data_IF_423603676305
#
_entry.id   IF_423603676305
#
_cell.length_a   1.000
_cell.length_b   1.000
_cell.length_c   1.000
_cell.angle_alpha   90.00
_cell.angle_beta   90.00
_cell.angle_gamma   90.00
#
_symmetry.space_group_name_H-M   'P 1'
#
loop_
_entity.id
_entity.type
_entity.pdbx_description
1 polymer ?
#
# COMPACT_ATOMS: atom_id res chain seq x y z
N UNK A 1 -12.77 6.16 6.66
CA UNK A 1 -11.99 5.70 5.30
C UNK A 1 -11.09 4.75 6.38
N UNK A 2 -10.52 5.07 7.42
CA UNK A 2 -9.24 3.73 7.39
C UNK A 2 -10.54 2.04 7.88
N UNK A 3 -11.32 2.67 8.85
CA UNK A 3 -12.76 1.54 8.90
C UNK A 3 -12.86 0.58 7.27
N UNK A 4 -12.93 1.55 6.71
CA UNK A 4 -13.92 0.82 5.34
C UNK A 4 -12.69 0.31 4.44
N UNK A 5 -11.54 0.74 4.72
CA UNK A 5 -10.23 -0.11 4.42
C UNK A 5 -9.50 -0.97 4.80
N UNK A 6 -9.87 -0.96 6.02
CA UNK A 6 -9.37 -2.52 7.10
C UNK A 6 -10.43 -3.16 7.40
N UNK A 7 -11.79 -3.41 6.28
CA UNK A 7 -12.68 -4.10 5.99
C UNK A 7 -13.07 -4.63 4.89
N UNK A 8 -12.31 -3.70 3.92
CA UNK A 8 -12.41 -4.15 2.46
C UNK A 8 -11.72 -5.58 2.15
N UNK A 9 -12.22 -6.39 0.99
CA UNK A 9 -11.25 -7.13 0.70
C UNK A 9 -10.14 -6.88 -0.15
N UNK A 10 -10.33 -6.06 -0.84
CA UNK A 10 -9.37 -5.33 -1.86
C UNK A 10 -9.71 -3.95 -2.01
N UNK A 11 -8.32 -2.89 -2.04
CA UNK A 11 -8.80 -1.61 -2.42
C UNK A 11 -8.13 -1.55 -3.82
N UNK A 12 -9.14 -0.49 -4.73
CA UNK A 12 -8.92 -0.57 -5.93
C UNK A 12 -8.16 1.37 -5.96
N UNK A 13 -7.06 1.92 -6.31
CA UNK A 13 -6.50 3.01 -6.13
C UNK A 13 -5.57 3.66 -6.80
N UNK A 14 -5.20 5.05 -7.60
CA UNK A 14 -4.26 5.64 -7.89
C UNK A 14 -3.30 6.63 -6.51
N UNK A 15 -4.15 6.85 -5.77
CA UNK A 15 -3.37 7.29 -4.28
C UNK A 15 -2.22 6.75 -3.75
N UNK A 16 -1.15 7.30 -3.72
CA UNK A 16 0.27 7.24 -3.04
C UNK A 16 -0.10 6.46 -1.86
N UNK A 17 -0.59 7.65 -0.92
CA UNK A 17 -0.85 7.41 0.47
C UNK A 17 -1.84 6.18 0.81
N UNK A 18 -3.13 5.93 -0.08
CA UNK A 18 -3.64 4.92 0.48
C UNK A 18 -3.16 3.50 0.14
N UNK A 19 -2.24 3.28 -1.16
CA UNK A 19 -1.21 1.95 -1.45
C UNK A 19 -0.77 2.32 -0.25
N UNK A 20 0.41 2.80 0.52
CA UNK A 20 0.73 2.47 1.97
C UNK A 20 0.29 2.10 2.98
N UNK A 21 -1.26 2.93 3.24
CA UNK A 21 -1.90 2.82 3.81
C UNK A 21 -2.65 0.87 3.80
N UNK A 22 -3.11 0.86 2.98
CA UNK A 22 -3.59 -0.55 2.07
C UNK A 22 -2.76 -1.83 2.58
N UNK A 23 -1.32 -1.32 2.22
CA UNK A 23 0.08 -2.27 3.10
C UNK A 23 -0.02 -2.69 4.21
N UNK A 24 -0.18 -1.34 5.65
CA UNK A 24 -0.09 -1.82 6.65
C UNK A 24 -1.03 -1.99 7.15
N UNK A 25 -2.54 -1.86 6.51
CA UNK A 25 -3.41 -3.06 6.80
C UNK A 25 -3.84 -4.46 6.72
N UNK A 26 -2.74 -4.70 5.88
CA UNK A 26 -2.55 -5.89 5.41
C UNK A 26 -3.83 -6.20 4.14
N UNK A 27 -4.53 -5.31 3.54
CA UNK A 27 -5.40 -5.53 2.68
C UNK A 27 -4.95 -5.06 0.78
N UNK A 28 -4.91 -6.32 0.24
CA UNK A 28 -4.70 -6.17 -1.43
C UNK A 28 -5.13 -5.06 -1.84
N UNK A 29 -3.54 -4.72 -2.32
CA UNK A 29 -4.50 -3.28 -3.56
C UNK A 29 -4.14 -3.48 -4.66
N UNK A 30 -4.69 -2.71 -5.71
CA UNK A 30 -4.70 -2.78 -7.12
C UNK A 30 -4.34 -0.96 -7.29
N UNK A 31 -3.62 -1.04 -7.93
CA UNK A 31 -3.14 0.54 -8.03
C UNK A 31 -3.37 0.83 -9.84
N UNK A 32 -4.29 1.54 -9.94
CA UNK A 32 -4.39 1.96 -11.30
C UNK A 32 -3.37 3.04 -12.20
N UNK A 33 -2.51 2.91 -11.58
CA UNK A 33 -1.80 3.67 -12.42
C UNK A 33 -0.03 2.41 -12.95
N UNK A 34 0.18 2.88 -14.17
CA UNK A 34 1.33 2.47 -14.71
C UNK A 34 2.38 1.99 -13.83
N UNK A 35 2.89 3.34 -12.61
CA UNK A 35 3.70 3.30 -12.03
C UNK A 35 3.85 3.59 -10.53
N UNK A 36 4.84 3.78 -9.66
CA UNK A 36 4.67 3.66 -8.03
C UNK A 36 5.72 4.21 -7.25
N UNK A 37 5.55 5.13 -6.40
CA UNK A 37 6.80 5.17 -5.70
C UNK A 37 6.82 4.53 -4.52
N UNK A 38 5.83 3.31 -4.32
CA UNK A 38 6.21 1.89 -3.49
C UNK A 38 6.32 0.98 -3.83
N UNK A 39 7.81 0.95 -4.50
CA UNK A 39 7.89 -0.67 -5.07
C UNK A 39 8.15 -1.67 -4.12
N UNK A 40 8.11 -1.22 -2.62
CA UNK A 40 8.01 -2.45 -1.85
C UNK A 40 6.90 -3.36 -1.74
N UNK A 41 5.91 -1.82 -1.94
CA UNK A 41 4.29 -3.00 -1.94
C UNK A 41 4.06 -3.97 -2.88
N UNK A 42 4.82 -3.72 -4.01
CA UNK A 42 4.42 -4.73 -5.44
C UNK A 42 5.83 -5.69 -5.16
N UNK A 43 7.13 -5.53 -4.69
CA UNK A 43 7.65 -6.58 -4.59
C UNK A 43 7.67 -7.63 -3.37
N UNK A 44 6.55 -6.84 -2.88
CA UNK A 44 6.07 -7.89 -1.35
C UNK A 44 4.96 -9.03 -2.40
N UNK A 45 4.36 -8.84 -3.10
CA UNK A 45 3.61 -9.15 -3.89
C UNK A 45 1.94 -8.57 -3.22
N UNK A 46 1.74 -7.23 -2.55
CA UNK A 46 0.64 -6.95 -1.84
C UNK A 46 0.01 -5.89 -3.10
N UNK A 47 0.81 -5.60 -3.62
CA UNK A 47 0.25 -4.26 -4.42
C UNK A 47 0.27 -5.32 -6.03
N UNK A 48 -0.45 -4.57 -7.07
CA UNK A 48 -0.01 -4.62 -8.12
C UNK A 48 -0.95 -3.33 -9.62
N UNK A 49 0.01 -3.32 -9.56
CA UNK A 49 -0.28 -1.77 -10.81
C UNK A 49 -1.10 -2.51 -12.13
N UNK A 50 -2.16 -1.97 -12.76
CA UNK A 50 -2.92 -2.39 -13.69
C UNK A 50 -3.45 -1.67 -14.85
N UNK A 51 -3.16 0.38 -14.40
CA UNK A 51 -2.98 1.41 -15.47
C UNK A 51 -4.11 1.16 -15.27
N UNK A 52 -5.33 1.87 -16.70
CA UNK A 52 -6.30 2.17 -16.86
C UNK A 52 -7.32 1.46 -17.65
N UNK A 53 -6.86 -0.04 -17.49
CA UNK A 53 -7.23 -1.11 -19.12
C UNK A 53 -8.64 -1.72 -18.26
N UNK A 54 -10.01 -1.65 -18.56
CA UNK A 54 -10.88 -2.15 -18.03
C UNK A 54 -10.84 -3.53 -17.79
N UNK A 55 -10.51 -4.30 -18.84
CA UNK A 55 -10.30 -6.07 -19.02
C UNK A 55 -9.19 -6.31 -17.78
N UNK A 56 -7.65 -5.71 -18.04
CA UNK A 56 -6.85 -5.63 -16.64
C UNK A 56 -7.62 -5.70 -15.74
N UNK A 57 -8.12 -4.38 -15.22
CA UNK A 57 -8.66 -3.95 -14.27
C UNK A 57 -9.63 -5.00 -13.83
N UNK A 58 -10.40 -5.68 -14.55
CA UNK A 58 -11.79 -6.76 -14.23
C UNK A 58 -10.74 -8.25 -14.22
N UNK A 59 -9.90 -8.40 -14.89
CA UNK A 59 -8.97 -9.64 -14.72
C UNK A 59 -8.45 -9.65 -13.76
N UNK A 60 -7.67 -8.50 -12.66
CA UNK A 60 -6.75 -8.98 -11.79
C UNK A 60 -8.02 -8.72 -10.32
N UNK A 61 -8.70 -8.13 -10.44
CA UNK A 61 -10.01 -7.62 -9.36
C UNK A 61 -10.38 -9.08 -8.79
N UNK A 62 -10.39 -10.15 -10.06
CA UNK A 62 -10.76 -11.43 -9.94
C UNK A 62 -9.78 -12.29 -9.64
N UNK A 63 -8.44 -12.48 -9.71
CA UNK A 63 -7.28 -13.67 -10.09
C UNK A 63 -6.42 -12.63 -8.58
N UNK A 64 -6.46 -11.57 -8.68
CA UNK A 64 -5.12 -11.05 -7.47
C UNK A 64 -5.50 -11.74 -6.03
N UNK A 65 -4.72 -12.23 -5.70
CA UNK A 65 -3.94 -12.37 -3.84
C UNK A 65 -3.03 -12.24 -3.67
N UNK A 66 -2.94 -11.73 -2.38
CA UNK A 66 -1.41 -12.06 -2.05
C UNK A 66 -0.57 -12.84 -2.21
N UNK A 67 1.07 -12.63 -2.22
CA UNK A 67 1.78 -13.50 -2.29
C UNK A 67 2.42 -13.70 -0.22
N UNK A 68 2.55 -14.76 0.06
CA UNK A 68 3.37 -14.60 1.37
C UNK A 68 2.92 -13.73 2.45
N UNK A 69 4.00 -13.82 3.50
CA UNK A 69 3.45 -12.88 4.65
C UNK A 69 3.82 -11.13 4.98
N UNK A 70 2.87 -10.39 5.46
CA UNK A 70 3.25 -8.89 4.82
C UNK A 70 4.42 -8.53 5.61
N UNK A 71 5.65 -8.39 5.21
CA UNK A 71 6.38 -7.99 5.80
C UNK A 71 6.35 -6.13 6.49
N UNK A 72 7.05 -5.66 7.53
CA UNK A 72 7.04 -4.57 7.70
C UNK A 72 8.08 -3.33 7.37
N UNK A 73 7.93 -3.29 6.09
CA UNK A 73 8.73 -2.21 5.08
C UNK A 73 8.86 -0.48 5.15
N UNK A 74 7.74 -0.58 6.14
CA UNK A 74 7.75 0.98 6.53
C UNK A 74 8.25 1.67 7.87
N UNK A 75 8.43 0.43 8.68
CA UNK A 75 8.49 1.10 10.02
C UNK A 75 7.36 0.92 10.93
N UNK A 76 7.51 1.09 12.43
CA UNK A 76 6.83 0.26 13.59
C UNK A 76 6.02 1.79 13.94
N UNK A 77 5.63 2.58 13.26
CA UNK A 77 4.69 4.03 13.40
C UNK A 77 5.42 4.76 14.39
N UNK A 78 6.55 4.83 15.13
CA UNK A 78 6.99 5.85 15.59
C UNK A 78 7.85 7.05 15.19
N UNK A 79 7.78 6.93 13.80
CA UNK A 79 8.64 8.26 13.05
C UNK A 79 8.48 9.33 13.72
N UNK A 80 7.57 9.68 13.98
CA UNK A 80 6.87 11.40 14.38
C UNK A 80 8.20 11.55 15.41
N UNK A 81 7.94 10.03 16.45
CA UNK A 81 8.92 10.60 18.03
C UNK A 81 10.21 11.12 17.21
N UNK A 82 10.94 9.90 16.53
CA UNK A 82 11.94 9.72 16.10
C UNK A 82 12.53 10.96 15.51
N UNK A 83 11.61 11.28 14.28
CA UNK A 83 11.92 12.85 13.81
C UNK A 83 12.01 13.96 15.00
N UNK A 84 10.93 14.08 15.86
CA UNK A 84 10.95 14.93 16.97
C UNK A 84 12.09 15.07 18.24
N UNK A 85 12.98 13.91 18.03
CA UNK A 85 14.20 13.17 18.93
C UNK A 85 15.04 14.08 18.39
N UNK A 86 15.33 14.15 16.92
CA UNK A 86 16.18 14.52 16.32
C UNK A 86 16.69 16.13 16.27
N UNK A 87 15.39 16.29 15.68
CA UNK A 87 15.44 18.04 15.75
C UNK A 87 15.58 18.80 16.67
N UNK A 88 15.44 17.54 17.91
CA UNK A 88 15.69 18.91 19.28
C UNK A 88 17.14 18.29 19.55
N UNK A 89 18.08 18.08 19.02
CA UNK A 89 19.45 18.27 19.33
C UNK A 89 19.93 18.74 18.73
N UNK A 90 19.30 19.53 17.81
CA UNK A 90 19.72 20.60 16.35
C UNK A 90 19.35 22.02 17.33
N UNK A 91 18.46 22.07 18.27
CA UNK A 91 18.59 23.25 18.91
C UNK A 91 19.49 23.40 20.63
#
# INVERSE_FOLDING_TARGET
>A
MIRLMAHAKKILTDSGGVQKEAYMLEVPCITLRENTEWVETVEAGWNVLVGAGREEILRVIRNFTPEGEQKPCFGDGDASAKVAQILSEYC
#
